data_IF_095075021560
#
_entry.id   IF_095075021560
#
_cell.length_a   1.000
_cell.length_b   1.000
_cell.length_c   1.000
_cell.angle_alpha   90.00
_cell.angle_beta   90.00
_cell.angle_gamma   90.00
#
_symmetry.space_group_name_H-M   'P 1'
#
loop_
_entity.id
_entity.type
_entity.pdbx_description
1 polymer ?
#
# COMPACT_ATOMS: atom_id res chain seq x y z
N UNK A 1 29.86 26.99 -39.10
CA UNK A 1 28.43 27.17 -38.55
C UNK A 1 28.00 26.09 -37.81
N UNK A 2 27.91 25.77 -36.59
CA UNK A 2 27.36 24.58 -36.09
C UNK A 2 26.57 24.35 -35.02
N UNK A 3 25.31 24.81 -35.13
CA UNK A 3 24.95 25.19 -33.81
C UNK A 3 24.31 23.92 -33.00
N UNK A 4 24.84 23.22 -31.97
CA UNK A 4 24.51 22.65 -31.13
C UNK A 4 23.23 22.57 -30.38
N UNK A 5 21.93 22.58 -30.56
CA UNK A 5 20.86 22.77 -29.80
C UNK A 5 20.58 21.37 -29.35
N UNK A 6 20.91 21.56 -27.66
CA UNK A 6 21.08 20.78 -26.70
C UNK A 6 19.61 21.03 -26.02
N UNK A 7 18.61 20.46 -26.04
CA UNK A 7 17.15 20.46 -25.75
C UNK A 7 17.37 20.42 -24.11
N UNK A 8 16.42 20.91 -23.35
CA UNK A 8 17.07 20.54 -21.99
C UNK A 8 16.06 19.15 -21.87
N UNK A 9 16.62 18.19 -21.37
CA UNK A 9 15.37 17.09 -20.29
C UNK A 9 14.83 17.62 -19.68
N UNK A 10 13.71 16.97 -19.56
CA UNK A 10 12.67 17.16 -18.63
C UNK A 10 13.44 16.44 -17.61
N UNK A 11 13.71 16.85 -15.96
CA UNK A 11 13.87 15.80 -14.99
C UNK A 11 12.16 15.34 -14.81
N UNK A 12 12.16 14.19 -14.12
CA UNK A 12 11.09 12.72 -14.23
C UNK A 12 10.38 14.07 -12.62
N UNK A 13 9.12 14.44 -12.70
CA UNK A 13 7.88 14.87 -12.27
C UNK A 13 8.28 14.24 -10.87
N UNK A 14 8.74 14.88 -9.61
CA UNK A 14 8.81 14.53 -7.82
C UNK A 14 8.03 13.76 -7.55
N UNK A 15 7.31 12.63 -7.18
CA UNK A 15 6.65 12.37 -6.64
C UNK A 15 5.72 12.93 -5.08
N UNK A 16 4.47 13.08 -5.83
CA UNK A 16 3.78 13.79 -4.89
C UNK A 16 3.69 13.70 -3.34
N UNK A 17 3.90 14.62 -2.76
CA UNK A 17 4.12 15.12 -1.13
C UNK A 17 2.91 14.99 -0.78
N UNK A 18 1.66 14.15 -1.54
CA UNK A 18 0.57 13.92 -0.87
C UNK A 18 0.50 13.34 0.92
N UNK A 19 -0.51 13.94 1.64
CA UNK A 19 -0.31 13.12 2.83
C UNK A 19 -0.81 11.64 3.09
N UNK A 20 -0.20 11.05 2.92
CA UNK A 20 -0.55 9.07 3.11
C UNK A 20 -1.89 9.01 3.04
N UNK A 21 -2.94 8.22 2.16
CA UNK A 21 -3.91 8.34 2.26
C UNK A 21 -4.40 7.01 3.60
N UNK A 22 -4.92 7.57 4.45
CA UNK A 22 -5.80 6.66 5.84
C UNK A 22 -7.27 6.08 5.20
N UNK A 23 -7.28 5.17 5.59
CA UNK A 23 -8.85 4.51 5.36
C UNK A 23 -9.13 4.73 4.05
N UNK A 24 -8.31 4.13 2.85
CA UNK A 24 -8.58 4.04 1.08
C UNK A 24 -9.82 3.24 0.51
N UNK A 25 -9.91 2.35 1.59
CA UNK A 25 -10.28 1.01 1.07
C UNK A 25 -12.00 0.95 1.45
N UNK A 26 -13.16 0.45 1.02
CA UNK A 26 -14.61 0.78 1.68
C UNK A 26 -14.49 -0.90 1.91
N UNK A 27 -15.84 -1.46 2.10
CA UNK A 27 -16.02 -3.22 2.69
C UNK A 27 -16.72 -3.82 1.07
N UNK A 28 -17.34 -3.00 0.67
CA UNK A 28 -17.48 -3.31 -1.09
C UNK A 28 -16.64 -3.25 -1.93
N UNK A 29 -15.57 -2.79 -1.74
CA UNK A 29 -14.29 -2.88 -2.77
C UNK A 29 -13.19 -3.77 -2.26
N UNK A 30 -13.28 -4.05 -0.65
CA UNK A 30 -12.66 -5.18 -0.56
C UNK A 30 -13.66 -6.67 -0.99
N UNK A 31 -14.62 -6.84 -1.10
CA UNK A 31 -15.45 -8.05 -1.98
C UNK A 31 -15.40 -8.51 -3.28
N UNK A 32 -15.16 -6.79 -3.73
CA UNK A 32 -14.60 -7.13 -5.71
C UNK A 32 -13.10 -6.41 -6.06
N UNK A 33 -12.60 -6.02 -5.38
CA UNK A 33 -10.93 -6.02 -5.77
C UNK A 33 -10.31 -6.65 -6.68
N UNK A 34 -9.48 -6.27 -7.62
CA UNK A 34 -9.16 -7.18 -8.70
C UNK A 34 -8.23 -7.88 -7.98
N UNK A 35 -7.07 -8.57 -8.81
CA UNK A 35 -6.04 -9.50 -8.39
C UNK A 35 -5.36 -8.09 -8.14
N UNK A 36 -4.25 -7.95 -7.19
CA UNK A 36 -3.12 -7.22 -6.69
C UNK A 36 -3.42 -6.76 -5.39
N UNK A 37 -2.29 -5.65 -4.84
CA UNK A 37 -2.06 -4.83 -3.63
C UNK A 37 -2.91 -3.69 -4.03
N UNK A 38 -3.85 -3.81 -2.81
CA UNK A 38 -4.52 -2.50 -2.70
C UNK A 38 -4.29 -1.53 -1.50
N UNK A 39 -3.64 -0.28 -1.64
CA UNK A 39 -3.41 0.29 -0.10
C UNK A 39 -4.68 0.76 0.66
N UNK A 40 -4.80 0.54 1.82
CA UNK A 40 -5.60 1.32 2.78
C UNK A 40 -5.16 2.30 4.04
N UNK A 41 -4.01 2.39 3.87
CA UNK A 41 -3.01 3.16 5.13
C UNK A 41 -2.48 2.74 5.93
N UNK A 42 -1.62 2.98 6.90
CA UNK A 42 -0.91 2.56 7.68
C UNK A 42 0.03 1.52 7.53
N UNK A 43 0.35 1.58 6.40
CA UNK A 43 1.39 0.30 5.58
C UNK A 43 0.25 -1.11 5.16
N UNK A 44 -0.60 -1.22 5.51
CA UNK A 44 -1.87 -1.81 5.42
C UNK A 44 -2.51 -1.91 4.14
N UNK A 45 -2.40 -3.77 3.13
CA UNK A 45 -2.78 -3.19 2.92
C UNK A 45 -3.50 -5.10 1.62
N UNK A 46 -4.97 -5.04 1.25
CA UNK A 46 -5.33 -5.55 0.65
C UNK A 46 -4.52 -6.58 -0.34
N UNK A 47 -4.12 -7.61 0.20
CA UNK A 47 -4.06 -8.63 -1.45
C UNK A 47 -4.58 -9.50 -1.99
N UNK A 48 -4.83 -9.39 -2.75
CA UNK A 48 -6.08 -10.54 -3.27
C UNK A 48 -4.60 -11.32 -4.65
N UNK A 49 -4.35 -12.34 -4.61
CA UNK A 49 -4.19 -13.35 -4.96
C UNK A 49 -4.81 -13.59 -6.71
N UNK A 50 -4.00 -13.86 -7.74
CA UNK A 50 -4.92 -14.29 -9.16
C UNK A 50 -5.91 -15.34 -9.05
N UNK A 51 -6.28 -16.46 -7.97
CA UNK A 51 -7.13 -17.25 -7.30
C UNK A 51 -8.38 -16.42 -6.87
N UNK A 52 -8.11 -15.33 -6.71
CA UNK A 52 -9.41 -14.29 -5.80
C UNK A 52 -9.08 -14.60 -4.49
N UNK A 53 -8.28 -15.25 -3.77
CA UNK A 53 -7.90 -15.72 -2.30
C UNK A 53 -7.36 -14.01 -2.16
N UNK A 54 -8.00 -13.59 -0.92
CA UNK A 54 -7.73 -12.32 0.02
C UNK A 54 -7.32 -11.98 1.31
N UNK A 55 -6.03 -11.68 1.61
CA UNK A 55 -5.89 -11.29 2.88
C UNK A 55 -5.00 -10.28 3.11
N UNK A 56 -5.05 -9.60 4.33
CA UNK A 56 -4.75 -8.23 4.82
C UNK A 56 -3.28 -8.80 5.09
N UNK A 57 -1.95 -7.81 4.74
CA UNK A 57 -0.86 -7.67 4.74
C UNK A 57 -0.07 -6.42 4.92
N UNK A 58 0.44 -5.93 6.00
CA UNK A 58 1.32 -4.97 6.35
C UNK A 58 2.45 -4.82 6.16
N UNK A 59 2.91 -3.82 5.71
CA UNK A 59 4.52 -3.58 4.59
C UNK A 59 4.92 -2.31 6.00
N UNK A 60 5.76 -2.66 6.89
CA UNK A 60 6.57 -1.51 7.82
C UNK A 60 8.21 -1.59 7.68
N UNK A 61 8.78 -0.81 8.30
CA UNK A 61 10.66 -0.70 8.18
C UNK A 61 10.53 -0.90 9.85
N UNK A 62 11.54 -2.03 10.20
CA UNK A 62 11.43 -2.39 12.01
C UNK A 62 13.31 -2.42 11.95
N UNK A 63 13.91 -1.51 12.58
CA UNK A 63 15.02 -1.34 12.81
C UNK A 63 16.31 -1.13 11.18
N UNK A 64 15.46 -0.05 10.47
CA UNK A 64 16.15 0.65 9.42
C UNK A 64 15.80 -1.01 7.93
N UNK A 65 15.35 -2.36 8.39
CA UNK A 65 14.51 -3.20 7.29
C UNK A 65 13.02 -3.21 7.00
N UNK A 66 12.63 -3.16 5.81
CA UNK A 66 11.62 -3.46 5.54
C UNK A 66 11.22 -5.02 5.71
N UNK A 67 10.07 -5.08 6.41
CA UNK A 67 9.32 -6.05 6.75
C UNK A 67 7.75 -6.28 6.42
N UNK A 68 6.94 -7.51 5.85
CA UNK A 68 5.80 -7.66 5.73
C UNK A 68 5.28 -8.65 6.54
N UNK A 69 4.18 -8.60 6.94
CA UNK A 69 3.34 -9.12 8.02
C UNK A 69 2.09 -9.29 7.29
N UNK A 70 1.98 -10.94 7.81
CA UNK A 70 0.59 -11.05 7.21
C UNK A 70 -0.57 -10.73 8.55
N UNK A 71 -1.47 -10.87 8.65
CA UNK A 71 -2.85 -9.94 9.36
C UNK A 71 -3.83 -11.01 9.62
N UNK A 72 -3.65 -11.63 8.47
CA UNK A 72 -5.10 -12.76 8.16
C UNK A 72 -5.75 -12.72 7.28
N UNK A 73 -6.82 -13.77 6.66
CA UNK A 73 -7.92 -13.73 5.76
C UNK A 73 -8.77 -12.86 6.27
N UNK A 74 -9.37 -12.05 4.64
CA UNK A 74 -10.59 -11.26 5.09
C UNK A 74 -11.48 -12.02 5.32
N UNK A 75 -11.52 -13.18 5.56
CA UNK A 75 -12.82 -13.95 5.62
C UNK A 75 -13.00 -14.34 7.47
N UNK A 76 -11.73 -14.08 8.03
CA UNK A 76 -11.78 -13.97 9.37
C UNK A 76 -11.37 -12.54 10.29
N UNK A 77 -10.26 -11.54 9.42
CA UNK A 77 -10.12 -10.50 10.12
C UNK A 77 -10.70 -9.18 9.02
N UNK A 78 -11.68 -8.76 9.61
CA UNK A 78 -12.15 -7.71 8.90
C UNK A 78 -11.62 -6.40 8.10
N UNK A 79 -11.78 -5.71 7.73
CA UNK A 79 -11.25 -4.01 7.45
C UNK A 79 -10.66 -3.41 8.55
N UNK A 80 -12.00 -3.38 9.54
CA UNK A 80 -11.93 -2.65 10.69
C UNK A 80 -10.73 -3.07 11.55
N UNK A 81 -10.86 -4.92 11.45
CA UNK A 81 -9.77 -5.06 12.58
C UNK A 81 -8.40 -5.38 12.26
N UNK A 82 -8.17 -5.22 11.10
CA UNK A 82 -6.67 -5.18 10.14
C UNK A 82 -6.42 -3.27 10.39
N UNK A 83 -7.51 -2.48 10.26
CA UNK A 83 -7.04 -0.90 10.28
C UNK A 83 -6.50 -0.98 12.04
N UNK A 84 -7.20 -1.62 13.03
CA UNK A 84 -6.71 -1.56 14.29
C UNK A 84 -5.58 -2.27 14.29
N UNK A 85 -5.29 -3.52 14.26
CA UNK A 85 -4.03 -3.68 14.00
C UNK A 85 -2.64 -3.24 13.08
N UNK A 86 -2.98 -2.62 12.70
CA UNK A 86 -2.01 -2.25 11.23
C UNK A 86 -1.65 -0.58 12.29
N UNK A 87 -2.52 -0.24 12.67
CA UNK A 87 -2.71 1.12 13.75
C UNK A 87 -1.14 0.61 14.86
N UNK A 88 -2.03 -0.30 15.52
CA UNK A 88 -0.83 -0.70 16.73
C UNK A 88 0.43 -1.46 16.10
N UNK A 89 0.49 -2.08 15.41
CA UNK A 89 1.78 -2.30 14.60
C UNK A 89 2.60 -1.04 14.36
N UNK A 90 1.89 -0.07 13.82
CA UNK A 90 3.02 1.05 13.15
C UNK A 90 3.72 1.92 14.31
N UNK A 91 2.43 2.04 15.48
CA UNK A 91 2.71 2.77 16.62
C UNK A 91 3.88 2.53 17.42
N UNK A 92 4.13 0.87 17.66
CA UNK A 92 5.60 -0.07 17.68
C UNK A 92 6.85 -0.06 17.13
N UNK A 93 6.43 -0.22 15.56
CA UNK A 93 7.22 -0.50 14.80
C UNK A 93 8.79 0.86 14.56
#
# INVERSE_FOLDING_TARGET
MDNVNRSPTKRPRGKPRGRHPHKRLSAPFVRSAPPGRHCDGNGLYLYVQKTGTRSWIQRLVIRGRKRELGLGSVELVSLAEAREAALANRKLA
#
